data_IF_149777870225
#
_entry.id   IF_149777870225
#
_cell.length_a   1.000
_cell.length_b   1.000
_cell.length_c   1.000
_cell.angle_alpha   90.00
_cell.angle_beta   90.00
_cell.angle_gamma   90.00
#
_symmetry.space_group_name_H-M   'P 1'
#
loop_
_entity.id
_entity.type
_entity.pdbx_description
1 polymer ?
#
# COMPACT_ATOMS: atom_id res chain seq x y z
N UNK A 1 -9.77 -22.07 -17.99
CA UNK A 1 -10.31 -20.78 -17.38
C UNK A 1 -12.21 -21.29 -17.75
N UNK A 2 -13.09 -21.22 -17.10
CA UNK A 2 -14.57 -20.82 -16.51
C UNK A 2 -14.59 -19.73 -18.06
N UNK A 3 -15.59 -20.52 -18.76
CA UNK A 3 -16.66 -19.19 -19.40
C UNK A 3 -17.70 -18.73 -18.88
N UNK A 4 -17.54 -17.62 -18.57
CA UNK A 4 -18.64 -17.09 -17.52
C UNK A 4 -19.43 -15.94 -18.38
N UNK A 5 -19.24 -16.41 -19.79
CA UNK A 5 -20.26 -16.09 -20.90
C UNK A 5 -21.57 -17.17 -21.12
N UNK A 6 -21.27 -17.63 -20.57
CA UNK A 6 -22.60 -19.10 -20.35
C UNK A 6 -23.22 -18.72 -18.94
N UNK A 7 -24.44 -18.60 -19.08
CA UNK A 7 -25.51 -18.37 -18.15
C UNK A 7 -25.39 -19.44 -17.16
N UNK A 8 -24.80 -20.69 -17.69
CA UNK A 8 -25.25 -21.52 -16.32
C UNK A 8 -23.98 -21.94 -15.99
N UNK A 9 -23.12 -21.26 -15.93
CA UNK A 9 -21.41 -21.40 -15.56
C UNK A 9 -21.55 -19.79 -14.50
N UNK A 10 -22.23 -19.38 -14.76
CA UNK A 10 -22.01 -17.71 -14.07
C UNK A 10 -22.77 -18.05 -12.75
N UNK A 11 -24.20 -18.57 -13.70
CA UNK A 11 -25.31 -18.60 -12.57
C UNK A 11 -24.64 -19.60 -11.58
N UNK A 12 -23.94 -20.88 -11.67
CA UNK A 12 -23.52 -21.73 -10.90
C UNK A 12 -22.67 -20.98 -9.88
N UNK A 13 -21.39 -20.42 -10.12
CA UNK A 13 -20.88 -19.57 -9.26
C UNK A 13 -21.44 -18.45 -8.14
N UNK A 14 -22.35 -18.15 -9.28
CA UNK A 14 -22.79 -17.00 -8.21
C UNK A 14 -23.76 -17.81 -6.74
N UNK A 15 -24.38 -19.02 -7.30
CA UNK A 15 -25.20 -19.54 -6.11
C UNK A 15 -24.30 -20.12 -4.95
N UNK A 16 -22.90 -20.79 -5.68
CA UNK A 16 -21.91 -21.12 -4.73
C UNK A 16 -21.28 -20.28 -3.63
N UNK A 17 -20.70 -19.06 -4.71
CA UNK A 17 -20.29 -17.98 -3.83
C UNK A 17 -21.30 -17.57 -3.08
N UNK A 18 -22.61 -16.83 -3.36
CA UNK A 18 -23.77 -16.36 -2.32
C UNK A 18 -23.99 -17.54 -0.74
N UNK A 19 -24.09 -19.04 -1.37
CA UNK A 19 -24.26 -19.88 -0.11
C UNK A 19 -22.91 -19.97 0.72
N UNK A 20 -21.51 -20.14 0.72
CA UNK A 20 -20.42 -19.89 1.36
C UNK A 20 -20.71 -18.67 1.66
N UNK A 21 -20.55 -17.47 1.29
CA UNK A 21 -20.99 -15.75 2.01
C UNK A 21 -22.26 -16.32 3.77
N UNK A 22 -23.15 -16.72 2.72
CA UNK A 22 -24.41 -16.82 4.04
C UNK A 22 -23.87 -17.96 5.33
N UNK A 23 -23.11 -19.18 4.72
CA UNK A 23 -23.32 -20.22 5.28
C UNK A 23 -21.77 -19.93 6.41
N UNK A 24 -21.24 -18.96 5.96
CA UNK A 24 -19.99 -18.76 6.49
C UNK A 24 -19.86 -17.15 7.28
N UNK A 25 -20.99 -16.38 6.90
CA UNK A 25 -20.81 -14.93 7.51
C UNK A 25 -19.70 -14.47 6.90
N UNK A 26 -19.38 -14.20 5.44
CA UNK A 26 -17.89 -14.09 4.80
C UNK A 26 -17.86 -12.26 4.96
N UNK A 27 -17.25 -11.24 5.51
CA UNK A 27 -17.59 -10.29 5.63
C UNK A 27 -16.21 -9.67 4.47
N UNK A 28 -15.45 -10.51 3.81
CA UNK A 28 -14.06 -9.97 2.83
C UNK A 28 -13.98 -11.23 2.16
N UNK A 29 -13.06 -10.80 0.91
CA UNK A 29 -12.92 -12.28 -0.59
C UNK A 29 -12.21 -11.25 -1.04
N UNK A 30 -10.88 -11.77 -1.20
CA UNK A 30 -10.13 -11.57 -2.28
C UNK A 30 -10.36 -12.83 -3.09
N UNK A 31 -10.50 -11.56 -4.47
CA UNK A 31 -11.00 -12.90 -5.57
C UNK A 31 -9.69 -13.15 -6.60
N UNK A 32 -9.15 -13.74 -6.56
CA UNK A 32 -8.02 -14.11 -7.72
C UNK A 32 -8.31 -14.57 -8.68
N UNK A 33 -7.64 -14.35 -9.79
CA UNK A 33 -7.26 -15.03 -11.11
C UNK A 33 -6.25 -14.77 -11.90
N UNK A 34 -5.35 -16.06 -11.47
CA UNK A 34 -4.10 -16.45 -12.07
C UNK A 34 -3.84 -16.84 -13.67
N UNK A 35 -4.93 -16.75 -14.31
CA UNK A 35 -4.61 -17.55 -15.82
C UNK A 35 -5.19 -16.31 -16.90
N UNK A 36 -4.20 -16.30 -17.23
CA UNK A 36 -4.47 -15.56 -18.97
C UNK A 36 -5.46 -15.89 -19.75
N UNK A 37 -6.39 -15.38 -20.56
CA UNK A 37 -7.04 -16.07 -22.26
C UNK A 37 -6.22 -16.27 -22.70
N UNK A 38 -5.50 -17.42 -22.69
CA UNK A 38 -5.01 -18.02 -23.96
C UNK A 38 -5.48 -18.65 -25.34
N UNK A 39 -6.73 -18.71 -25.23
CA UNK A 39 -7.51 -18.74 -25.78
C UNK A 39 -8.65 -18.22 -26.32
N UNK A 40 -9.34 -17.27 -26.65
CA UNK A 40 -10.32 -16.15 -26.33
C UNK A 40 -11.56 -16.53 -27.29
N UNK A 41 -11.46 -17.43 -27.42
CA UNK A 41 -12.80 -18.29 -28.98
C UNK A 41 -13.69 -18.69 -27.78
N UNK A 42 -14.75 -18.32 -28.28
CA UNK A 42 -16.66 -19.03 -27.27
C UNK A 42 -16.99 -20.43 -28.22
N UNK A 43 -16.44 -21.73 -27.76
CA UNK A 43 -17.26 -22.38 -28.08
C UNK A 43 -18.12 -22.73 -28.41
N UNK A 44 -18.99 -21.62 -27.56
CA UNK A 44 -20.65 -21.42 -27.59
C UNK A 44 -21.08 -20.51 -28.93
N UNK A 45 -20.14 -19.95 -30.02
CA UNK A 45 -19.94 -19.10 -30.65
C UNK A 45 -19.17 -19.48 -31.95
N UNK A 46 -19.27 -20.84 -31.80
CA UNK A 46 -18.24 -21.51 -33.39
C UNK A 46 -16.57 -20.81 -33.41
N UNK A 47 -16.03 -20.06 -32.43
CA UNK A 47 -14.41 -19.81 -31.96
C UNK A 47 -14.45 -18.11 -32.03
N UNK A 48 -15.51 -17.42 -31.96
CA UNK A 48 -15.91 -16.29 -32.09
C UNK A 48 -15.47 -15.61 -31.07
N UNK A 49 -14.16 -14.53 -31.20
CA UNK A 49 -13.54 -13.40 -29.81
C UNK A 49 -14.77 -13.17 -28.85
N UNK A 50 -13.96 -13.81 -27.31
CA UNK A 50 -15.33 -13.50 -26.23
C UNK A 50 -14.41 -12.79 -25.20
N UNK A 51 -13.03 -12.22 -25.03
CA UNK A 51 -12.13 -11.52 -24.39
C UNK A 51 -12.72 -10.30 -23.36
N UNK A 52 -13.73 -9.58 -24.86
CA UNK A 52 -14.29 -8.76 -23.80
C UNK A 52 -15.29 -9.17 -23.19
N UNK A 53 -16.54 -9.93 -23.98
CA UNK A 53 -17.60 -10.59 -23.03
C UNK A 53 -17.33 -11.08 -21.83
N UNK A 54 -16.04 -12.27 -21.91
CA UNK A 54 -15.63 -12.75 -20.62
C UNK A 54 -15.53 -11.51 -19.40
N UNK A 55 -14.97 -10.31 -19.76
CA UNK A 55 -14.57 -9.49 -18.96
C UNK A 55 -15.77 -9.13 -18.16
N UNK A 56 -16.95 -8.42 -19.31
CA UNK A 56 -18.30 -7.99 -18.66
C UNK A 56 -18.79 -9.04 -18.04
N UNK A 57 -18.53 -9.83 -18.60
CA UNK A 57 -19.21 -11.59 -17.65
C UNK A 57 -18.61 -11.45 -15.93
N UNK A 58 -17.30 -10.81 -15.93
CA UNK A 58 -16.93 -11.10 -14.22
C UNK A 58 -17.59 -9.75 -13.73
N UNK A 59 -17.69 -8.41 -13.98
CA UNK A 59 -17.95 -7.38 -13.81
C UNK A 59 -19.85 -7.71 -13.07
N UNK A 60 -20.50 -8.65 -14.49
CA UNK A 60 -22.24 -8.92 -13.92
C UNK A 60 -22.45 -9.69 -12.76
N UNK A 61 -21.53 -10.62 -12.71
CA UNK A 61 -20.75 -11.28 -11.92
C UNK A 61 -20.84 -10.81 -10.05
N UNK A 62 -19.94 -9.52 -10.34
CA UNK A 62 -19.28 -9.30 -9.15
C UNK A 62 -20.64 -8.07 -8.65
N UNK A 63 -21.17 -7.28 -9.57
CA UNK A 63 -22.47 -6.14 -9.04
C UNK A 63 -23.50 -7.14 -8.76
N UNK A 64 -24.18 -8.19 -9.35
CA UNK A 64 -24.88 -9.25 -8.75
C UNK A 64 -24.64 -9.62 -7.35
N UNK A 65 -23.30 -10.24 -7.09
CA UNK A 65 -22.81 -10.40 -5.90
C UNK A 65 -22.99 -9.65 -4.51
N UNK A 66 -22.15 -8.78 -5.09
CA UNK A 66 -22.88 -7.42 -4.13
C UNK A 66 -23.82 -6.93 -3.96
N UNK A 67 -24.78 -7.21 -4.89
CA UNK A 67 -26.75 -6.63 -4.45
C UNK A 67 -26.84 -7.38 -3.89
N UNK A 68 -26.55 -8.83 -3.88
CA UNK A 68 -27.00 -10.02 -2.59
C UNK A 68 -26.62 -9.87 -1.22
N UNK A 69 -25.20 -9.39 -1.70
CA UNK A 69 -24.62 -9.23 -0.26
C UNK A 69 -23.80 -8.00 0.22
N UNK A 70 -24.43 -6.77 0.57
CA UNK A 70 -23.73 -5.53 0.46
C UNK A 70 -22.97 -5.41 1.43
N UNK A 71 -22.73 -6.47 2.52
CA UNK A 71 -21.76 -5.97 3.87
C UNK A 71 -20.73 -6.89 3.22
N UNK A 72 -20.34 -7.26 2.19
CA UNK A 72 -18.67 -8.08 1.48
C UNK A 72 -18.13 -7.10 1.48
N UNK A 73 -16.93 -6.73 1.67
CA UNK A 73 -16.10 -6.13 1.35
C UNK A 73 -14.98 -6.80 0.01
N UNK A 74 -15.06 -6.32 -1.20
CA UNK A 74 -14.05 -6.90 -2.03
C UNK A 74 -12.75 -6.28 -2.84
N UNK A 75 -11.62 -7.57 -3.16
CA UNK A 75 -10.21 -7.16 -3.28
C UNK A 75 -10.42 -8.22 -4.63
N UNK A 76 -9.71 -6.96 -5.41
CA UNK A 76 -9.48 -7.91 -6.73
C UNK A 76 -7.99 -7.87 -6.62
N UNK A 77 -7.92 -9.66 -7.38
CA UNK A 77 -6.08 -10.32 -7.43
C UNK A 77 -6.27 -10.52 -8.67
N UNK A 78 -5.14 -10.78 -9.82
CA UNK A 78 -4.96 -11.45 -10.97
C UNK A 78 -3.43 -11.53 -11.33
N UNK A 79 -3.17 -12.49 -10.54
CA UNK A 79 -1.60 -12.28 -10.08
C UNK A 79 -0.82 -11.43 -9.40
N UNK A 80 -1.00 -10.85 -8.88
CA UNK A 80 -1.38 -9.20 -8.64
C UNK A 80 -2.13 -8.26 -9.26
N UNK A 81 -1.27 -7.28 -9.74
CA UNK A 81 -1.86 -6.03 -10.50
C UNK A 81 -2.66 -6.39 -11.73
N UNK A 82 -2.61 -7.68 -12.19
CA UNK A 82 -3.39 -7.77 -13.96
C UNK A 82 -4.82 -7.52 -14.10
N UNK A 83 -5.14 -7.17 -13.52
CA UNK A 83 -6.99 -6.44 -12.96
C UNK A 83 -6.81 -5.57 -12.56
N UNK A 84 -6.36 -4.43 -12.90
CA UNK A 84 -6.51 -2.92 -12.52
C UNK A 84 -6.86 -2.16 -13.30
N UNK A 85 -8.62 -2.07 -13.52
CA UNK A 85 -9.33 -1.29 -14.44
C UNK A 85 -10.52 -0.41 -13.50
N UNK A 86 -10.84 1.11 -14.34
CA UNK A 86 -11.62 2.02 -13.68
C UNK A 86 -12.81 0.86 -13.46
N UNK A 87 -13.23 -0.11 -14.40
CA UNK A 87 -14.53 -1.15 -14.21
C UNK A 87 -14.36 -1.48 -12.83
N UNK A 88 -13.39 -2.49 -12.82
CA UNK A 88 -13.05 -3.19 -11.85
C UNK A 88 -13.05 -1.93 -10.06
N UNK A 89 -12.13 -1.09 -10.38
CA UNK A 89 -12.55 -0.20 -9.29
C UNK A 89 -13.72 0.20 -8.97
N UNK A 90 -14.59 0.27 -9.72
CA UNK A 90 -16.53 0.64 -9.25
C UNK A 90 -16.74 -0.57 -8.53
N UNK A 91 -15.95 -1.48 -8.41
CA UNK A 91 -17.40 -2.91 -8.12
C UNK A 91 -16.01 -3.09 -6.86
N UNK A 92 -14.78 -2.88 -6.21
CA UNK A 92 -13.95 -3.44 -5.56
C UNK A 92 -13.55 -2.66 -4.17
N UNK A 93 -13.21 -2.81 -3.03
CA UNK A 93 -12.69 -2.05 -2.62
C UNK A 93 -11.24 -1.39 -1.97
N UNK A 94 -10.13 -2.98 -2.85
CA UNK A 94 -9.09 -2.99 -3.13
C UNK A 94 -8.85 -3.36 -4.22
N UNK A 95 -7.51 -3.30 -4.07
CA UNK A 95 -6.88 -4.17 -5.39
C UNK A 95 -5.04 -4.57 -5.05
N UNK A 96 -5.10 -5.89 -4.78
CA UNK A 96 -3.60 -6.16 -4.33
C UNK A 96 -2.73 -5.99 -5.84
N UNK A 97 -2.06 -5.25 -5.79
CA UNK A 97 -0.74 -4.49 -6.49
C UNK A 97 0.35 -5.44 -7.22
N UNK A 98 0.50 -6.22 -6.31
CA UNK A 98 1.52 -7.35 -6.55
C UNK A 98 1.65 -8.60 -5.95
N UNK A 99 2.22 -9.56 -6.15
CA UNK A 99 2.52 -10.85 -5.52
C UNK A 99 3.77 -10.50 -4.95
N UNK A 100 4.72 -9.85 -5.46
CA UNK A 100 6.19 -9.37 -5.02
C UNK A 100 5.56 -9.18 -3.48
N UNK A 101 6.76 -10.22 -2.36
CA UNK A 101 6.55 -9.79 -0.72
C UNK A 101 8.00 -8.85 -0.33
N UNK A 102 8.86 -9.08 -1.64
CA UNK A 102 9.76 -8.06 -0.99
C UNK A 102 9.86 -6.68 -0.39
N UNK A 103 10.04 -5.98 0.48
CA UNK A 103 9.24 -4.39 0.70
C UNK A 103 10.36 -3.71 -0.15
N UNK A 104 11.22 -3.88 -0.62
CA UNK A 104 12.27 -2.94 -0.90
C UNK A 104 11.48 -3.00 -2.59
N UNK A 105 11.36 -3.99 -3.13
CA UNK A 105 10.70 -4.35 -4.29
C UNK A 105 9.68 -3.41 -4.42
N UNK A 106 8.55 -4.00 -3.33
CA UNK A 106 7.39 -3.30 -3.09
C UNK A 106 7.47 -1.72 -3.30
N UNK A 107 8.52 -0.84 -2.47
CA UNK A 107 8.74 0.51 -2.87
C UNK A 107 8.48 1.16 -4.22
N UNK A 108 9.28 0.63 -5.09
CA UNK A 108 8.69 0.71 -6.81
C UNK A 108 7.48 0.58 -7.31
N UNK A 109 7.19 -0.87 -6.71
CA UNK A 109 5.97 -1.29 -6.98
C UNK A 109 4.50 -0.38 -6.49
N UNK A 110 4.30 0.47 -5.32
CA UNK A 110 3.95 1.23 -5.12
C UNK A 110 3.56 2.37 -5.27
N UNK A 111 4.92 2.86 -5.41
CA UNK A 111 5.06 4.22 -6.23
C UNK A 111 4.41 4.62 -7.60
N UNK A 112 4.94 3.52 -8.49
CA UNK A 112 3.99 3.48 -9.86
C UNK A 112 2.38 3.43 -10.21
N UNK A 113 2.03 2.37 -9.04
CA UNK A 113 0.47 1.97 -9.44
C UNK A 113 0.26 3.24 -8.41
N UNK A 114 0.52 3.59 -7.30
CA UNK A 114 0.16 5.07 -7.06
C UNK A 114 0.15 6.30 -7.95
N UNK A 115 0.56 5.73 -9.28
CA UNK A 115 0.13 7.01 -10.22
C UNK A 115 -0.70 7.35 -10.54
N UNK A 116 -1.77 6.38 -10.61
CA UNK A 116 -2.99 5.67 -11.12
C UNK A 116 -4.42 5.64 -10.16
N UNK A 117 -3.83 4.80 -9.06
CA UNK A 117 -4.30 3.79 -8.09
C UNK A 117 -4.10 4.92 -6.69
N UNK A 118 -5.26 5.58 -5.98
CA UNK A 118 -4.61 6.24 -4.95
C UNK A 118 -4.77 5.64 -3.92
N UNK A 119 -4.36 5.57 -2.67
CA UNK A 119 -4.23 4.48 -1.50
C UNK A 119 -5.32 4.37 -0.62
N UNK A 120 -6.44 4.30 -0.68
CA UNK A 120 -7.44 4.03 -0.12
C UNK A 120 -8.31 3.07 -1.39
N UNK A 121 -7.22 2.60 -2.27
CA UNK A 121 -7.61 1.40 -3.05
C UNK A 121 -6.16 0.09 -3.09
N UNK A 122 -5.16 0.68 -2.54
CA UNK A 122 -4.28 0.23 -2.24
C UNK A 122 -4.16 -1.07 -0.95
N UNK A 123 -3.87 -2.98 -1.52
CA UNK A 123 -3.55 -3.61 -0.76
C UNK A 123 -2.21 -3.59 -0.47
N UNK A 124 -2.32 -3.51 0.97
CA UNK A 124 -0.13 -3.25 1.10
C UNK A 124 -0.27 -4.15 2.68
N UNK A 125 0.87 -5.20 2.58
CA UNK A 125 0.47 -6.43 3.41
C UNK A 125 2.62 -6.31 3.91
N UNK A 126 2.43 -6.44 5.66
CA UNK A 126 4.28 -6.38 6.18
C UNK A 126 4.11 -7.99 5.69
N UNK A 127 4.91 -8.26 4.86
CA UNK A 127 5.77 -9.90 4.43
C UNK A 127 6.38 -10.05 5.82
N UNK A 128 6.82 -11.79 5.73
CA UNK A 128 7.95 -12.47 6.12
C UNK A 128 9.29 -11.50 5.93
N UNK A 129 10.21 -11.89 6.99
CA UNK A 129 11.66 -11.09 6.93
C UNK A 129 12.00 -11.50 5.98
N UNK A 130 12.00 -12.93 5.40
CA UNK A 130 12.41 -13.18 4.21
C UNK A 130 11.78 -13.41 3.46
N UNK A 131 12.03 -12.49 1.78
CA UNK A 131 11.23 -12.56 0.69
C UNK A 131 11.67 -14.06 0.10
N UNK A 132 10.36 -14.72 0.14
CA UNK A 132 11.19 -15.87 -1.23
C UNK A 132 11.15 -15.63 -2.03
N UNK A 133 10.77 -14.80 -2.88
CA UNK A 133 11.22 -14.91 -4.25
C UNK A 133 12.37 -14.00 -4.68
N UNK A 134 12.65 -13.45 -3.52
CA UNK A 134 14.43 -12.57 -3.73
C UNK A 134 15.26 -13.37 -2.87
N UNK A 135 14.86 -14.03 -1.75
CA UNK A 135 15.73 -14.20 -0.87
C UNK A 135 16.19 -13.23 0.70
N UNK A 136 15.93 -12.13 -0.14
CA UNK A 136 16.05 -10.95 0.68
C UNK A 136 15.49 -10.80 1.75
N UNK A 137 16.59 -10.48 3.13
CA UNK A 137 16.13 -10.01 4.49
C UNK A 137 15.93 -8.77 4.24
N UNK A 138 14.64 -8.50 5.01
CA UNK A 138 13.75 -6.78 5.32
C UNK A 138 13.67 -6.94 6.74
N UNK A 139 13.99 -5.40 7.52
CA UNK A 139 14.10 -4.96 8.77
C UNK A 139 12.43 -5.02 9.25
N UNK A 140 11.76 -5.11 9.58
CA UNK A 140 10.44 -5.13 10.15
C UNK A 140 9.57 -3.54 10.44
N UNK A 141 10.57 -2.59 10.50
CA UNK A 141 10.64 -1.55 9.88
C UNK A 141 9.74 -0.99 8.70
N UNK A 142 11.13 -1.28 8.02
CA UNK A 142 11.00 -1.11 6.73
C UNK A 142 9.33 -1.86 5.56
N UNK A 143 9.51 -2.92 6.10
CA UNK A 143 8.10 -4.13 5.85
C UNK A 143 7.23 -3.68 6.37
N UNK A 144 6.75 -2.88 7.71
CA UNK A 144 5.40 -2.13 7.82
C UNK A 144 5.80 -0.48 7.08
N UNK A 145 6.68 0.23 7.17
CA UNK A 145 6.70 1.61 6.49
C UNK A 145 5.75 1.45 4.93
N UNK A 146 6.42 -0.11 4.59
CA UNK A 146 6.40 0.03 3.14
C UNK A 146 4.57 0.07 3.03
N UNK A 147 4.01 -1.16 3.76
CA UNK A 147 2.54 -0.91 4.16
C UNK A 147 1.65 0.12 4.70
N UNK A 148 2.46 1.04 4.93
CA UNK A 148 1.91 2.15 5.79
C UNK A 148 1.20 2.88 5.00
N UNK A 149 1.15 2.97 3.67
CA UNK A 149 -0.04 4.26 2.58
C UNK A 149 -0.51 3.30 1.82
N UNK A 150 -1.39 2.64 2.44
CA UNK A 150 -2.51 1.45 1.96
C UNK A 150 -3.34 0.71 3.02
N UNK A 151 -3.87 -0.48 2.87
CA UNK A 151 -4.68 -1.33 3.34
C UNK A 151 -4.18 -2.12 4.00
N UNK A 152 -3.49 -1.44 5.08
CA UNK A 152 -2.47 -2.42 6.27
C UNK A 152 -2.83 -3.65 6.46
N UNK A 153 -2.44 -5.02 6.17
CA UNK A 153 -2.33 -6.16 6.44
C UNK A 153 -0.89 -6.51 6.85
N UNK A 154 -1.25 -8.24 7.44
CA UNK A 154 -0.02 -8.78 7.74
C UNK A 154 0.07 -10.49 6.75
N UNK A 155 1.19 -10.37 5.97
CA UNK A 155 1.74 -11.84 5.13
C UNK A 155 2.66 -12.37 5.85
N UNK A 156 2.47 -12.41 7.30
CA UNK A 156 3.53 -13.16 7.66
C UNK A 156 3.13 -14.66 9.15
N UNK A 157 3.25 -15.52 8.94
CA UNK A 157 3.34 -16.20 10.17
C UNK A 157 4.34 -15.52 11.21
N UNK A 158 3.08 -14.94 12.36
CA UNK A 158 3.35 -14.63 13.46
C UNK A 158 3.26 -15.24 14.70
N UNK A 159 3.52 -16.74 14.45
CA UNK A 159 3.98 -17.79 15.22
C UNK A 159 5.86 -17.87 15.47
N UNK A 160 6.67 -17.43 14.42
CA UNK A 160 7.67 -17.66 14.14
C UNK A 160 8.22 -16.33 14.80
N UNK A 161 7.39 -15.10 15.10
CA UNK A 161 7.81 -13.95 15.66
C UNK A 161 8.38 -13.77 17.13
N UNK A 162 9.21 -13.18 17.17
CA UNK A 162 9.67 -12.94 18.97
C UNK A 162 8.71 -12.37 19.06
N UNK A 163 8.79 -11.56 20.74
CA UNK A 163 8.07 -10.83 21.54
C UNK A 163 8.07 -9.01 20.84
N UNK A 164 9.61 -9.01 20.68
CA UNK A 164 9.97 -7.75 20.35
C UNK A 164 9.75 -7.51 18.85
N UNK A 165 9.82 -8.59 17.96
CA UNK A 165 9.41 -7.97 16.25
C UNK A 165 7.41 -7.98 16.93
N UNK A 166 6.82 -8.14 17.50
CA UNK A 166 5.45 -8.87 17.96
C UNK A 166 5.13 -7.22 18.62
N UNK A 167 6.02 -6.68 19.45
CA UNK A 167 6.42 -5.41 20.19
C UNK A 167 6.15 -4.53 19.40
N UNK A 168 6.95 -4.51 18.32
CA UNK A 168 7.16 -3.66 16.72
C UNK A 168 6.19 -3.37 16.11
N UNK A 169 6.03 -4.53 15.54
CA UNK A 169 4.34 -4.54 14.64
C UNK A 169 3.47 -3.88 15.24
N UNK A 170 2.73 -4.20 16.69
CA UNK A 170 1.97 -3.65 17.25
C UNK A 170 2.19 -1.50 17.74
N UNK A 171 3.11 -1.41 17.27
CA UNK A 171 3.31 -0.27 17.52
C UNK A 171 2.87 0.52 15.89
N UNK A 172 3.69 -0.28 15.05
CA UNK A 172 3.37 0.06 14.08
C UNK A 172 1.61 0.07 13.44
N UNK A 173 0.83 -1.42 13.85
CA UNK A 173 -0.52 -1.03 13.82
C UNK A 173 -1.17 0.11 14.70
N UNK A 174 -0.61 0.30 15.89
CA UNK A 174 -1.15 1.65 16.78
C UNK A 174 -1.25 2.97 15.50
N UNK A 175 0.07 2.95 14.86
CA UNK A 175 0.23 4.35 13.82
C UNK A 175 -0.52 4.27 13.34
N UNK A 176 -1.11 2.69 12.01
CA UNK A 176 -1.78 2.87 11.15
C UNK A 176 -2.85 3.52 11.81
N UNK A 177 -3.48 2.40 12.77
CA UNK A 177 -4.88 2.76 13.08
C UNK A 177 -5.14 4.84 13.47
N UNK A 178 -4.22 4.92 14.19
CA UNK A 178 -4.10 6.69 14.67
C UNK A 178 -4.50 7.41 13.38
N UNK A 179 -3.66 7.19 12.23
CA UNK A 179 -3.49 7.70 11.10
C UNK A 179 -4.43 7.34 9.93
N UNK A 180 -5.31 6.36 10.14
CA UNK A 180 -5.83 5.69 8.54
C UNK A 180 -6.54 6.89 7.73
N UNK A 181 -7.18 7.39 8.56
CA UNK A 181 -8.44 8.63 7.93
C UNK A 181 -7.45 9.56 7.15
N UNK A 182 -6.26 10.15 7.61
CA UNK A 182 -5.45 10.59 6.58
C UNK A 182 -5.58 9.87 5.74
N UNK A 183 -4.20 9.04 6.22
CA UNK A 183 -3.96 8.26 4.46
C UNK A 183 -5.07 7.82 3.48
N UNK A 184 -5.87 7.46 3.93
CA UNK A 184 -7.54 7.21 3.38
C UNK A 184 -8.18 8.46 2.65
N UNK A 185 -7.90 9.73 2.91
CA UNK A 185 -8.99 10.66 2.64
C UNK A 185 -7.65 11.56 1.67
N UNK A 186 -6.27 12.03 2.51
CA UNK A 186 -5.86 12.45 1.93
C UNK A 186 -5.29 12.57 0.83
N UNK A 187 -4.58 13.62 0.19
CA UNK A 187 -3.93 13.77 -1.41
C UNK A 187 -2.38 13.48 -0.59
N UNK A 188 -2.48 12.13 -1.52
CA UNK A 188 -0.84 11.37 -1.96
C UNK A 188 0.02 12.51 -2.79
N UNK A 189 1.18 12.56 -2.08
CA UNK A 189 2.18 13.73 -2.49
C UNK A 189 3.93 12.48 -2.46
N UNK A 190 4.12 13.06 -3.54
CA UNK A 190 5.90 12.49 -4.22
C UNK A 190 6.67 13.60 -3.82
N UNK A 191 7.76 13.08 -3.68
CA UNK A 191 8.92 14.08 -3.69
C UNK A 191 10.13 13.18 -4.23
N UNK A 192 10.43 13.96 -5.04
CA UNK A 192 11.58 13.31 -6.23
C UNK A 192 12.73 13.99 -5.25
N UNK A 193 14.03 12.74 -4.52
CA UNK A 193 15.45 13.15 -4.14
C UNK A 193 16.60 13.57 -5.27
N UNK A 194 17.31 14.39 -4.88
CA UNK A 194 18.34 14.58 -5.96
C UNK A 194 19.31 13.26 -5.98
N UNK A 195 18.75 12.01 -4.65
CA UNK A 195 19.33 10.96 -5.21
C UNK A 195 18.32 9.93 -5.29
N UNK A 196 18.98 8.98 -6.23
CA UNK A 196 17.93 7.94 -6.49
C UNK A 196 17.66 6.86 -5.16
N UNK A 197 18.92 6.90 -4.47
CA UNK A 197 18.95 5.66 -3.23
C UNK A 197 18.02 6.04 -1.98
N UNK A 198 16.89 6.97 -2.09
CA UNK A 198 16.06 7.65 -1.37
C UNK A 198 15.47 7.76 -2.20
N UNK A 199 13.96 7.91 -1.08
CA UNK A 199 12.74 8.62 -1.71
C UNK A 199 11.63 9.29 -0.52
N UNK A 200 10.88 10.44 -0.74
CA UNK A 200 10.02 11.06 0.35
C UNK A 200 8.38 10.67 -0.60
N UNK A 201 8.04 10.62 -0.22
CA UNK A 201 6.19 10.29 0.10
C UNK A 201 5.28 10.00 1.32
N UNK A 202 4.08 10.68 0.88
CA UNK A 202 3.33 10.57 2.04
C UNK A 202 1.68 11.20 1.81
N UNK A 203 0.92 12.05 2.62
CA UNK A 203 -0.52 12.22 2.70
C UNK A 203 -0.35 13.91 3.61
N UNK A 204 -1.23 14.63 2.69
CA UNK A 204 -1.55 15.83 3.43
C UNK A 204 -3.19 15.93 2.80
N UNK A 205 -3.52 16.21 4.26
CA UNK A 205 -4.79 16.38 4.35
C UNK A 205 -5.78 17.80 3.49
N UNK A 206 -6.61 17.76 2.80
CA UNK A 206 -7.26 18.47 1.99
C UNK A 206 -7.12 19.76 2.37
N UNK A 207 -7.31 20.07 3.54
CA UNK A 207 -6.98 21.30 4.62
C UNK A 207 -6.06 21.95 4.67
N UNK A 208 -4.86 20.96 4.64
CA UNK A 208 -3.87 21.57 4.66
C UNK A 208 -3.40 21.40 6.18
N UNK A 209 -4.02 20.91 6.98
CA UNK A 209 -4.47 20.91 8.51
C UNK A 209 -3.49 19.93 9.34
N UNK A 210 -2.92 18.73 8.32
CA UNK A 210 -1.80 17.85 8.52
C UNK A 210 -1.44 17.08 7.26
N UNK A 211 -0.33 16.12 7.61
CA UNK A 211 0.72 15.84 6.87
C UNK A 211 0.98 14.16 7.71
N UNK A 212 1.26 13.28 6.77
CA UNK A 212 1.90 12.55 7.57
C UNK A 212 3.18 11.93 6.35
N UNK A 213 4.14 12.19 6.43
CA UNK A 213 5.17 11.70 5.57
C UNK A 213 6.05 10.83 5.71
N UNK A 214 6.56 9.70 5.09
CA UNK A 214 7.88 8.57 4.89
C UNK A 214 9.04 9.44 3.80
N UNK A 215 9.73 9.42 4.46
CA UNK A 215 11.76 9.19 4.18
C UNK A 215 11.85 7.69 3.97
N UNK A 216 12.33 7.04 2.70
CA UNK A 216 12.86 5.25 2.90
C UNK A 216 14.07 5.73 1.84
N UNK A 217 15.21 5.41 2.54
CA UNK A 217 16.45 5.04 1.79
C UNK A 217 16.37 3.53 1.55
N UNK A 218 16.52 3.96 0.05
CA UNK A 218 16.28 2.44 -0.63
C UNK A 218 17.74 2.07 -0.58
N UNK A 219 18.84 2.53 -0.66
CA UNK A 219 20.36 2.09 -0.81
C UNK A 219 21.25 2.89 -0.05
N UNK A 220 22.43 2.86 -0.14
CA UNK A 220 23.39 3.63 0.89
C UNK A 220 23.40 5.40 -0.18
N UNK A 221 23.53 5.61 0.87
CA UNK A 221 23.02 7.29 0.46
C UNK A 221 25.17 7.68 -0.42
N UNK A 222 24.80 8.60 -1.50
CA UNK A 222 25.81 8.87 -2.00
C UNK A 222 26.91 9.65 -1.09
N UNK A 223 26.07 10.98 -0.54
CA UNK A 223 26.41 11.86 0.76
C UNK A 223 26.11 11.38 1.89
N UNK A 224 26.89 12.20 2.93
CA UNK A 224 27.06 11.85 4.45
C UNK A 224 25.78 12.89 4.82
N UNK A 225 25.19 13.90 3.74
CA UNK A 225 24.37 14.64 4.15
C UNK A 225 23.49 15.18 3.27
N UNK A 226 21.93 14.27 3.32
CA UNK A 226 20.93 14.29 2.40
C UNK A 226 20.73 15.54 1.90
N UNK A 227 20.37 16.14 1.01
CA UNK A 227 19.42 17.38 0.85
C UNK A 227 18.12 17.91 1.39
N UNK A 228 17.73 18.75 2.00
CA UNK A 228 17.23 19.19 2.58
C UNK A 228 15.43 18.54 1.35
N UNK A 229 14.52 18.02 1.87
CA UNK A 229 13.05 17.90 1.10
C UNK A 229 12.24 18.60 1.35
N UNK A 230 11.80 19.00 -0.13
CA UNK A 230 10.40 20.02 -0.12
C UNK A 230 9.11 19.26 0.25
N UNK A 231 8.22 20.01 1.30
CA UNK A 231 6.74 18.76 1.66
C UNK A 231 6.32 20.08 0.76
N UNK A 232 5.80 19.84 -0.18
CA UNK A 232 4.47 20.86 -1.30
C UNK A 232 2.95 19.95 -0.51
N UNK A 233 2.34 21.13 -0.62
CA UNK A 233 0.53 20.64 -0.05
C UNK A 233 0.35 21.35 1.00
N UNK A 234 1.07 21.68 1.73
CA UNK A 234 0.36 22.75 3.07
C UNK A 234 0.41 24.03 2.88
N UNK A 235 -0.49 24.88 3.52
CA UNK A 235 -0.44 25.95 3.81
C UNK A 235 0.64 26.82 3.45
N UNK A 236 1.04 27.61 2.93
CA UNK A 236 2.53 28.55 3.03
C UNK A 236 2.27 29.36 4.46
N UNK A 237 1.10 29.74 4.59
CA UNK A 237 1.02 30.61 6.00
C UNK A 237 0.90 30.46 7.26
N UNK A 238 0.34 29.01 7.16
CA UNK A 238 0.63 28.60 8.40
C UNK A 238 1.84 27.80 9.33
N UNK A 239 1.84 27.48 10.56
CA UNK A 239 2.77 27.01 11.04
C UNK A 239 2.71 25.62 11.64
N UNK A 240 3.40 24.85 11.45
CA UNK A 240 3.21 23.36 11.64
C UNK A 240 4.37 22.89 12.71
N UNK A 241 4.06 21.59 13.39
CA UNK A 241 4.74 21.04 14.11
C UNK A 241 5.25 20.32 13.39
N UNK A 242 6.63 19.81 13.28
CA UNK A 242 6.60 18.39 12.52
C UNK A 242 7.55 17.41 13.63
N UNK A 243 7.00 16.16 13.79
CA UNK A 243 7.21 15.21 14.94
C UNK A 243 7.73 14.03 14.59
N UNK A 244 8.89 13.17 15.08
CA UNK A 244 9.37 11.79 14.10
C UNK A 244 8.45 11.12 14.87
N UNK A 245 7.64 10.47 14.43
CA UNK A 245 6.91 9.11 15.06
C UNK A 245 6.50 7.91 14.40
N UNK A 246 8.08 7.70 14.06
CA UNK A 246 8.37 6.24 13.63
C UNK A 246 9.06 4.98 14.56
N UNK A 247 7.75 4.02 15.20
CA UNK A 247 8.17 3.23 16.10
C UNK A 247 9.27 3.10 16.56
N UNK A 248 9.45 2.57 17.67
CA UNK A 248 10.89 2.20 18.15
C UNK A 248 11.62 0.60 17.21
N UNK A 249 12.91 1.27 16.55
CA UNK A 249 13.46 -0.13 15.61
C UNK A 249 13.81 -0.84 16.55
N UNK A 250 14.13 -2.49 16.27
CA UNK A 250 15.30 -3.18 16.03
C UNK A 250 15.82 -3.33 14.85
N UNK A 251 17.03 -2.15 15.55
CA UNK A 251 18.00 -2.43 14.16
C UNK A 251 18.86 -3.00 15.03
N UNK A 252 20.03 -3.47 13.97
CA UNK A 252 21.33 -4.18 14.56
C UNK A 252 21.57 -2.47 14.67
N UNK A 253 22.26 -2.41 15.91
CA UNK A 253 22.98 -1.06 16.26
C UNK A 253 24.35 -1.27 15.35
N UNK A 254 24.32 -0.24 14.48
CA UNK A 254 25.81 0.11 13.88
C UNK A 254 26.71 0.21 15.94
N UNK A 255 27.82 -0.24 16.04
CA UNK A 255 28.46 -0.26 16.78
C UNK A 255 28.81 1.55 17.15
N UNK A 256 28.53 1.70 18.53
CA UNK A 256 28.66 3.54 18.64
C UNK A 256 28.17 4.86 17.90
N UNK A 257 26.55 4.24 17.01
CA UNK A 257 25.90 5.14 16.76
C UNK A 257 24.03 4.71 17.19
N UNK A 258 23.51 5.96 17.45
CA UNK A 258 22.48 6.11 17.78
C UNK A 258 21.73 6.19 16.24
N UNK A 259 20.26 5.67 16.06
CA UNK A 259 19.55 6.18 14.74
C UNK A 259 19.30 7.16 14.67
N UNK A 260 19.28 8.01 13.65
CA UNK A 260 19.62 9.49 14.12
C UNK A 260 17.91 9.86 13.24
N UNK A 261 17.19 10.64 14.70
CA UNK A 261 16.12 11.16 14.65
C UNK A 261 15.67 12.74 14.26
N UNK A 262 15.07 12.74 13.58
CA UNK A 262 14.33 14.30 13.79
C UNK A 262 13.83 14.97 14.59
N UNK A 263 14.36 15.85 15.66
CA UNK A 263 13.98 16.43 16.69
C UNK A 263 12.64 17.37 16.14
N UNK A 264 11.68 17.70 16.84
CA UNK A 264 10.21 18.01 17.08
C UNK A 264 10.92 19.87 16.97
N UNK A 265 10.60 20.13 15.56
CA UNK A 265 10.51 21.62 15.17
C UNK A 265 9.28 22.56 14.77
N UNK A 266 9.00 23.45 14.88
CA UNK A 266 8.24 24.50 14.78
C UNK A 266 8.62 24.96 13.43
N UNK A 267 7.80 25.10 12.20
CA UNK A 267 8.05 25.35 10.93
C UNK A 267 6.91 26.50 10.42
N UNK A 268 7.23 27.09 9.09
CA UNK A 268 6.07 27.46 8.80
C UNK A 268 6.12 26.91 7.51
N UNK A 269 4.79 27.08 6.56
CA UNK A 269 4.60 25.95 5.72
C UNK A 269 5.53 26.45 4.56
N UNK A 270 6.01 27.95 4.18
CA UNK A 270 6.41 28.11 3.49
C UNK A 270 7.70 27.95 3.47
N UNK A 271 8.30 27.90 4.63
CA UNK A 271 9.67 27.22 4.63
C UNK A 271 9.86 25.76 4.62
N UNK A 272 8.88 24.69 4.73
CA UNK A 272 7.80 23.42 4.18
C UNK A 272 8.75 23.39 2.93
N UNK A 273 7.60 24.32 1.72
CA UNK A 273 7.87 24.23 0.23
C UNK A 273 9.12 25.11 -0.01
N UNK A 274 10.07 25.55 0.46
CA UNK A 274 10.89 26.55 -0.23
C UNK A 274 12.09 26.14 0.02
N UNK A 275 12.66 25.83 1.23
CA UNK A 275 13.82 25.34 2.62
C UNK A 275 14.07 23.77 2.24
N UNK A 276 12.81 23.48 2.64
CA UNK A 276 12.11 21.53 3.13
C UNK A 276 12.57 21.11 4.60
N UNK A 277 12.89 20.18 4.95
CA UNK A 277 13.50 19.53 5.99
C UNK A 277 14.38 18.81 5.77
N UNK A 278 15.84 18.92 6.64
CA UNK A 278 16.49 18.46 6.26
C UNK A 278 16.78 17.23 7.07
N UNK A 279 16.93 15.62 6.55
CA UNK A 279 16.60 14.35 6.79
C UNK A 279 17.83 14.05 7.05
N UNK A 280 18.16 13.37 8.48
CA UNK A 280 19.72 13.38 8.70
C UNK A 280 19.84 11.90 8.17
N UNK A 281 21.11 11.34 7.47
CA UNK A 281 21.69 10.27 6.80
C UNK A 281 21.36 9.16 7.24
N UNK A 282 20.73 7.86 6.66
CA UNK A 282 19.86 6.56 6.91
C UNK A 282 21.33 6.49 5.95
N UNK A 283 21.16 4.56 6.74
CA UNK A 283 22.11 3.55 5.91
C UNK A 283 20.63 3.09 5.15
N UNK A 284 21.11 2.25 4.29
CA UNK A 284 20.28 1.63 2.98
C UNK A 284 18.86 0.47 3.91
N UNK A 285 17.97 0.51 3.47
CA UNK A 285 16.68 -0.05 4.43
C UNK A 285 16.63 0.42 5.25
N UNK A 286 16.88 1.95 5.84
CA UNK A 286 15.80 2.68 6.73
C UNK A 286 14.96 3.37 6.36
N UNK A 287 14.04 4.24 7.11
CA UNK A 287 12.90 4.70 7.05
C UNK A 287 12.78 6.22 8.43
N UNK A 288 11.70 6.81 8.20
CA UNK A 288 11.36 7.71 8.86
C UNK A 288 10.19 8.09 9.04
N UNK A 289 9.45 8.07 9.72
CA UNK A 289 7.98 8.23 9.23
C UNK A 289 8.08 9.70 10.44
N UNK A 290 7.13 10.89 9.93
CA UNK A 290 6.66 12.56 10.42
C UNK A 290 5.58 12.74 10.30
N UNK A 291 5.12 13.07 11.09
CA UNK A 291 3.78 13.71 11.66
C UNK A 291 3.77 15.12 11.17
N UNK A 292 3.45 16.32 10.59
CA UNK A 292 3.23 17.57 10.60
C UNK A 292 1.85 18.02 10.98
N UNK A 293 1.72 18.63 11.56
CA UNK A 293 0.04 19.10 12.36
C UNK A 293 0.41 20.60 12.55
N UNK A 294 -0.66 21.60 12.38
CA UNK A 294 -1.06 22.71 12.55
C UNK A 294 -0.69 23.03 14.24
N UNK A 295 -0.33 24.52 14.30
CA UNK A 295 -0.47 24.52 16.10
C UNK A 295 -0.93 25.94 16.04
#
# INVERSE_FOLDING_TARGET
>A
MLDLTRPEVSGYLLDRISTLISEYEISYIKWDCNRDIIDAGSSARSGAPAAHDQASAVYALLDELRRRHPGVEWESCAAGGGRIDLAMLERVQRVWTSDMTDALARQSIQRWTGQLVPPEYLGAHVSAPFSHQTGRYMPLSLRCATALFGHFGIEWDLTEADDDDLAELAAWIRLYKRHRALIHAGRMVRIDTPDDTAWMYGVVAADASAALMCYVQLDEPVNDQPAALLVPGLDPLRRYRVTDVTPDMRLPRRVGRTEPRIADIEVSGAALAEIGLAIPAHGALRMLVMLIETI
#
